data_IF_394098858899
#
_entry.id   IF_394098858899
#
_cell.length_a   1.000
_cell.length_b   1.000
_cell.length_c   1.000
_cell.angle_alpha   90.00
_cell.angle_beta   90.00
_cell.angle_gamma   90.00
#
_symmetry.space_group_name_H-M   'P 1'
#
loop_
_entity.id
_entity.type
_entity.pdbx_description
1 polymer ?
#
# COMPACT_ATOMS: atom_id res chain seq x y z
N UNK A 1 15.89 6.10 -8.44
CA UNK A 1 15.57 4.73 -8.77
C UNK A 1 15.13 4.16 -7.47
N UNK A 2 13.51 3.62 -7.93
CA UNK A 2 13.27 2.53 -6.64
C UNK A 2 13.41 1.18 -6.82
N UNK A 3 13.65 0.69 -5.98
CA UNK A 3 14.43 -0.64 -5.26
C UNK A 3 13.29 -1.59 -5.49
N UNK A 4 12.15 -1.09 -4.70
CA UNK A 4 10.86 -1.96 -4.17
C UNK A 4 9.74 -2.04 -5.51
N UNK A 5 10.22 -1.12 -6.66
CA UNK A 5 8.98 -1.19 -7.87
C UNK A 5 9.62 -1.75 -9.22
N UNK A 6 10.91 -2.70 -8.72
CA UNK A 6 11.76 -3.33 -9.96
C UNK A 6 11.86 -4.92 -9.82
N UNK A 7 11.33 -5.49 -10.83
CA UNK A 7 11.55 -6.94 -10.00
C UNK A 7 13.21 -7.30 -9.66
N UNK A 8 13.38 -8.18 -8.62
CA UNK A 8 14.97 -8.54 -8.38
C UNK A 8 15.78 -8.58 -9.68
N UNK A 9 15.83 -9.21 -10.47
CA UNK A 9 16.30 -10.09 -11.86
C UNK A 9 16.48 -8.88 -12.92
N UNK A 10 15.65 -7.79 -12.63
CA UNK A 10 16.09 -6.26 -13.62
C UNK A 10 16.73 -5.13 -12.84
N UNK A 11 16.26 -5.66 -11.24
CA UNK A 11 16.89 -4.30 -10.46
C UNK A 11 18.45 -4.21 -11.19
N UNK A 12 19.25 -5.46 -10.51
CA UNK A 12 20.81 -5.99 -10.76
C UNK A 12 21.28 -5.35 -11.89
N UNK A 13 20.15 -5.47 -13.10
CA UNK A 13 20.69 -5.30 -14.83
C UNK A 13 20.73 -3.47 -14.64
N UNK A 14 19.51 -3.35 -13.99
CA UNK A 14 19.40 -1.70 -13.95
C UNK A 14 20.26 -1.11 -13.53
N UNK A 15 20.92 -1.72 -12.09
CA UNK A 15 21.97 -0.52 -11.53
C UNK A 15 23.30 -0.62 -11.95
N UNK A 16 23.73 -2.29 -12.43
CA UNK A 16 25.16 -2.53 -12.80
C UNK A 16 25.67 -3.05 -14.06
N UNK A 17 23.98 -2.83 -14.88
CA UNK A 17 23.99 -2.93 -16.45
C UNK A 17 24.15 -4.54 -16.54
N UNK A 18 24.40 -4.67 -18.17
CA UNK A 18 24.89 -6.40 -18.58
C UNK A 18 25.56 -6.12 -19.53
N UNK A 19 25.77 -7.64 -19.96
CA UNK A 19 26.56 -7.96 -21.35
C UNK A 19 25.35 -8.57 -22.00
N UNK A 20 25.44 -8.60 -23.38
CA UNK A 20 24.68 -9.40 -24.24
C UNK A 20 24.60 -10.48 -24.08
N UNK A 21 23.91 -11.59 -23.94
CA UNK A 21 23.83 -13.52 -23.79
C UNK A 21 24.06 -13.48 -21.71
N UNK A 22 23.90 -12.21 -20.90
CA UNK A 22 23.82 -12.25 -19.61
C UNK A 22 22.59 -13.09 -18.99
N UNK A 23 21.32 -13.13 -20.05
CA UNK A 23 20.32 -13.74 -19.41
C UNK A 23 19.74 -13.69 -20.13
N UNK A 24 18.26 -14.63 -20.67
CA UNK A 24 17.37 -14.73 -21.41
C UNK A 24 16.83 -13.37 -21.85
N UNK A 25 16.93 -12.43 -22.74
CA UNK A 25 16.17 -11.34 -23.20
C UNK A 25 17.60 -10.22 -23.25
N UNK A 26 18.40 -10.65 -22.98
CA UNK A 26 19.71 -9.98 -22.87
C UNK A 26 20.20 -9.87 -24.37
N UNK A 27 19.50 -8.85 -25.22
CA UNK A 27 19.89 -9.17 -26.43
C UNK A 27 21.26 -8.02 -27.17
N UNK A 28 21.45 -7.31 -26.07
CA UNK A 28 22.42 -6.37 -26.18
C UNK A 28 22.92 -5.51 -25.21
N UNK A 29 24.49 -5.37 -25.00
CA UNK A 29 25.04 -4.89 -24.19
C UNK A 29 24.10 -3.39 -23.62
N UNK A 30 23.97 -3.48 -22.08
CA UNK A 30 23.66 -2.03 -21.34
C UNK A 30 23.99 -1.44 -20.13
N UNK A 31 24.92 -0.32 -19.89
CA UNK A 31 25.33 0.46 -19.21
C UNK A 31 24.26 0.47 -17.87
N UNK A 32 24.68 0.26 -16.91
CA UNK A 32 24.24 0.26 -15.33
C UNK A 32 23.97 1.86 -14.89
N UNK A 33 23.14 1.75 -14.28
CA UNK A 33 22.80 3.15 -13.76
C UNK A 33 24.14 3.97 -13.02
N UNK A 34 24.88 3.04 -12.07
CA UNK A 34 26.18 3.45 -11.64
C UNK A 34 27.25 3.90 -12.43
N UNK A 35 26.99 3.49 -13.76
CA UNK A 35 28.17 4.00 -15.00
C UNK A 35 27.50 5.31 -15.35
N UNK A 36 26.15 5.35 -15.58
CA UNK A 36 25.85 6.64 -16.11
C UNK A 36 25.04 7.48 -15.31
N UNK A 37 25.55 7.23 -14.00
CA UNK A 37 25.66 8.29 -12.79
C UNK A 37 27.54 8.59 -12.22
N UNK A 38 28.70 7.87 -13.47
CA UNK A 38 29.86 8.38 -13.11
C UNK A 38 29.88 9.66 -12.72
N UNK A 39 30.48 10.19 -12.01
CA UNK A 39 30.87 12.10 -11.11
C UNK A 39 29.85 12.64 -11.26
N UNK A 40 28.58 11.74 -11.14
CA UNK A 40 27.45 12.59 -10.69
C UNK A 40 27.03 11.96 -8.68
N UNK A 41 25.37 11.92 -9.23
CA UNK A 41 24.58 11.73 -7.64
C UNK A 41 23.72 10.05 -8.38
N UNK A 42 23.37 9.46 -7.53
CA UNK A 42 22.71 8.06 -7.93
C UNK A 42 21.64 8.26 -6.57
N UNK A 43 20.62 8.47 -7.05
CA UNK A 43 19.59 8.06 -5.79
C UNK A 43 18.64 6.56 -5.92
N UNK A 44 18.77 6.04 -5.42
CA UNK A 44 18.02 5.20 -4.59
C UNK A 44 17.28 4.70 -3.76
N UNK A 45 15.43 4.91 -4.14
CA UNK A 45 14.58 5.05 -2.85
C UNK A 45 14.56 3.35 -2.52
N UNK A 46 13.93 3.11 -1.77
CA UNK A 46 13.16 1.87 -0.92
C UNK A 46 14.09 1.09 -1.07
N UNK A 47 15.24 1.54 -0.35
CA UNK A 47 17.21 0.58 -0.30
C UNK A 47 16.44 -0.89 0.54
N UNK A 48 15.91 -0.64 1.73
CA UNK A 48 14.93 -1.60 2.32
C UNK A 48 14.71 -2.77 1.64
N UNK A 49 14.06 -2.75 0.76
CA UNK A 49 13.67 -3.62 -0.61
C UNK A 49 14.58 -4.68 -1.61
N UNK A 50 15.97 -4.35 -0.98
CA UNK A 50 17.25 -4.66 -1.86
C UNK A 50 17.62 -6.31 -1.39
N UNK A 51 17.57 -7.34 -2.26
CA UNK A 51 18.08 -8.84 -1.97
C UNK A 51 18.94 -8.60 -1.16
N UNK A 52 19.69 -9.46 0.07
CA UNK A 52 20.99 -10.28 0.05
C UNK A 52 21.95 -10.09 -0.72
N UNK A 53 21.23 -10.53 -1.80
CA UNK A 53 22.45 -10.77 -2.53
C UNK A 53 22.94 -8.98 -3.91
N UNK A 54 21.76 -8.35 -3.57
CA UNK A 54 21.79 -6.97 -4.29
C UNK A 54 22.62 -6.08 -2.58
N UNK A 55 22.14 -6.10 -1.53
CA UNK A 55 22.64 -5.78 -0.46
C UNK A 55 24.50 -5.68 -0.48
N UNK A 56 25.11 -7.26 -1.17
CA UNK A 56 26.32 -7.59 -0.76
C UNK A 56 27.04 -6.65 -1.96
N UNK A 57 26.63 -6.64 -3.61
CA UNK A 57 26.77 -5.81 -4.37
C UNK A 57 26.97 -4.13 -4.32
N UNK A 58 26.14 -3.82 -3.99
CA UNK A 58 25.90 -2.23 -3.19
C UNK A 58 27.10 -1.90 -1.90
N UNK A 59 27.43 -2.78 -1.38
CA UNK A 59 28.21 -2.54 -0.23
C UNK A 59 29.41 -2.83 -0.67
N UNK A 60 29.52 -3.52 -1.84
CA UNK A 60 31.19 -3.40 -2.58
C UNK A 60 30.89 -2.19 -3.41
N UNK A 61 30.36 -1.85 -3.99
CA UNK A 61 30.41 -0.10 -5.01
C UNK A 61 30.40 0.67 -3.52
N UNK A 62 30.04 0.72 -3.00
CA UNK A 62 29.88 2.07 -1.49
C UNK A 62 31.67 1.98 -0.78
N UNK A 63 31.97 0.48 -1.12
CA UNK A 63 33.42 0.52 -0.21
C UNK A 63 34.54 0.66 -1.00
N UNK A 64 34.34 0.18 -2.19
CA UNK A 64 36.06 -0.07 -3.59
C UNK A 64 35.33 1.60 -4.53
N UNK A 65 34.25 1.66 -4.54
CA UNK A 65 33.83 2.00 -5.94
C UNK A 65 34.06 1.20 -7.03
N UNK A 66 33.63 -0.08 -7.01
CA UNK A 66 34.06 -0.92 -8.19
C UNK A 66 32.84 -2.03 -8.43
N UNK A 67 32.76 -2.12 -9.25
CA UNK A 67 31.26 -3.11 -9.22
C UNK A 67 31.85 -3.69 -11.20
N UNK A 68 30.88 -5.26 -11.08
CA UNK A 68 30.84 -5.73 -12.42
C UNK A 68 29.00 -5.71 -13.31
N UNK A 69 29.31 -5.69 -14.39
CA UNK A 69 28.08 -5.82 -15.10
C UNK A 69 27.82 -7.42 -15.39
N UNK A 70 26.31 -7.66 -15.20
CA UNK A 70 25.98 -9.02 -15.59
C UNK A 70 26.37 -9.44 -16.54
N UNK A 71 26.35 -10.99 -16.22
CA UNK A 71 27.70 -12.26 -17.13
C UNK A 71 29.23 -11.74 -17.69
N UNK A 72 29.46 -10.40 -17.04
CA UNK A 72 30.80 -9.81 -17.17
C UNK A 72 32.02 -10.14 -15.80
N UNK A 73 33.01 -10.36 -16.18
CA UNK A 73 33.79 -10.38 -14.98
C UNK A 73 34.71 -9.04 -15.22
N UNK A 74 34.44 -7.70 -15.75
CA UNK A 74 35.20 -6.77 -16.21
C UNK A 74 34.81 -5.52 -15.59
N UNK A 75 35.53 -5.27 -13.93
CA UNK A 75 35.71 -4.39 -13.35
C UNK A 75 35.45 -3.12 -13.92
N UNK A 76 34.31 -2.16 -13.62
CA UNK A 76 34.10 -1.09 -13.80
C UNK A 76 34.65 -0.02 -12.63
N UNK A 77 35.28 1.32 -12.53
CA UNK A 77 35.37 1.99 -11.07
C UNK A 77 34.69 3.06 -11.86
N UNK A 78 33.85 3.42 -10.25
CA UNK A 78 33.27 4.64 -10.74
C UNK A 78 33.32 5.42 -9.28
N UNK A 79 32.93 7.02 -9.29
CA UNK A 79 32.91 8.54 -8.81
C UNK A 79 31.42 9.05 -8.35
N UNK A 80 30.60 8.08 -7.60
CA UNK A 80 29.48 8.18 -7.65
C UNK A 80 28.56 8.96 -5.95
N UNK A 81 28.10 9.70 -6.17
CA UNK A 81 27.19 10.19 -4.52
C UNK A 81 26.19 9.62 -4.58
N UNK A 82 26.36 9.00 -3.71
CA UNK A 82 24.94 7.66 -3.60
C UNK A 82 24.25 9.02 -2.47
N UNK A 83 22.57 8.47 -2.44
CA UNK A 83 21.41 9.31 -1.55
C UNK A 83 20.58 7.81 -1.72
N UNK A 84 20.51 7.59 -0.40
CA UNK A 84 19.03 6.44 0.01
C UNK A 84 17.81 6.86 0.87
N UNK A 85 17.33 6.62 0.38
CA UNK A 85 15.72 6.40 1.17
C UNK A 85 15.42 4.97 1.56
N UNK A 86 14.47 5.57 2.32
CA UNK A 86 13.97 4.02 2.89
C UNK A 86 12.46 4.59 3.83
N UNK A 87 11.74 3.41 3.78
CA UNK A 87 10.19 3.65 3.97
C UNK A 87 10.16 2.87 5.36
N UNK A 88 11.24 2.11 6.00
CA UNK A 88 11.14 1.00 7.31
C UNK A 88 12.43 2.04 8.17
N UNK A 89 12.53 1.66 9.56
CA UNK A 89 13.99 1.95 10.26
C UNK A 89 14.89 0.65 9.55
N UNK A 90 16.13 0.92 9.32
CA UNK A 90 17.03 -0.60 9.11
C UNK A 90 17.81 -0.92 9.48
N UNK A 91 17.47 -0.19 11.29
CA UNK A 91 17.95 -0.97 12.44
C UNK A 91 17.15 -2.36 12.47
N UNK A 92 15.89 -1.93 12.59
CA UNK A 92 14.81 -3.37 13.21
C UNK A 92 15.18 -4.27 11.57
N UNK A 93 15.72 -3.57 10.32
CA UNK A 93 15.68 -5.32 9.81
C UNK A 93 17.43 -5.91 9.72
N UNK A 94 17.53 -4.82 10.50
CA UNK A 94 18.94 -5.83 10.71
C UNK A 94 18.78 -6.34 11.76
N UNK A 95 18.05 -6.41 12.57
CA UNK A 95 17.69 -7.07 14.22
C UNK A 95 17.46 -8.17 13.45
N UNK A 96 16.18 -8.00 12.89
CA UNK A 96 15.16 -9.12 12.02
C UNK A 96 16.70 -10.01 10.87
N UNK A 97 17.55 -9.46 10.57
CA UNK A 97 18.55 -10.32 9.24
C UNK A 97 18.30 -10.09 7.69
N UNK A 98 17.21 -8.79 8.01
CA UNK A 98 16.59 -8.78 6.44
C UNK A 98 17.33 -7.75 5.72
N UNK A 99 18.29 -6.90 6.47
CA UNK A 99 19.05 -6.06 5.79
C UNK A 99 20.35 -6.55 6.89
N UNK A 100 21.72 -6.60 6.08
CA UNK A 100 22.93 -6.97 6.45
C UNK A 100 23.45 -5.86 7.43
N UNK A 101 24.15 -5.74 8.31
CA UNK A 101 25.00 -5.17 9.57
C UNK A 101 25.69 -4.55 8.53
N UNK A 102 27.03 -4.79 7.55
CA UNK A 102 28.16 -4.02 7.05
C UNK A 102 27.69 -3.25 6.31
N UNK A 103 26.70 -3.78 5.32
CA UNK A 103 25.68 -2.27 4.42
C UNK A 103 25.46 -1.06 5.75
N UNK A 104 24.70 -1.15 6.39
CA UNK A 104 23.93 -0.42 7.32
C UNK A 104 24.81 0.68 8.16
N UNK A 105 25.83 0.00 8.28
CA UNK A 105 27.15 0.99 8.81
C UNK A 105 27.88 1.67 8.01
N UNK A 106 27.69 1.00 6.84
CA UNK A 106 28.32 1.58 5.74
C UNK A 106 27.45 2.85 5.04
N UNK A 107 26.42 3.02 5.04
CA UNK A 107 25.84 3.57 4.57
C UNK A 107 24.69 5.05 5.70
N UNK A 108 25.00 4.46 7.02
CA UNK A 108 24.19 5.21 8.53
C UNK A 108 25.43 6.17 8.58
N UNK A 109 26.31 7.25 7.50
CA UNK A 109 26.99 7.81 7.63
C UNK A 109 26.49 9.64 8.39
N UNK A 110 25.05 9.64 7.00
CA UNK A 110 24.41 11.31 7.51
C UNK A 110 22.96 10.79 6.95
N UNK A 111 22.26 10.36 8.28
CA UNK A 111 21.18 10.36 8.47
C UNK A 111 20.07 11.59 8.80
N UNK A 112 19.07 11.64 7.48
CA UNK A 112 18.28 12.88 7.84
C UNK A 112 16.50 12.19 7.65
N UNK A 113 15.99 12.58 8.70
CA UNK A 113 14.73 11.51 9.61
C UNK A 113 14.01 13.29 8.87
N UNK A 114 12.99 12.17 7.66
CA UNK A 114 11.75 13.69 7.05
C UNK A 114 10.97 13.09 8.45
N UNK A 115 10.36 14.47 8.84
CA UNK A 115 9.23 14.68 10.05
C UNK A 115 7.77 14.26 9.30
N UNK A 116 6.98 13.17 9.65
CA UNK A 116 5.75 13.13 9.51
C UNK A 116 4.92 14.92 8.83
N UNK A 117 3.64 14.54 8.29
CA UNK A 117 3.05 15.96 7.64
C UNK A 117 2.19 16.46 9.09
N UNK A 118 1.59 15.27 10.00
CA UNK A 118 1.20 15.84 11.13
C UNK A 118 2.28 16.38 12.23
N UNK A 119 3.17 16.58 12.08
CA UNK A 119 4.42 17.23 12.99
C UNK A 119 5.11 18.65 12.56
N UNK A 120 4.33 18.48 11.13
CA UNK A 120 4.43 19.99 10.69
C UNK A 120 2.72 20.60 9.76
N UNK A 121 2.58 20.69 10.97
CA UNK A 121 0.89 21.34 10.02
C UNK A 121 1.20 22.01 9.87
N UNK A 122 1.52 23.32 9.94
CA UNK A 122 1.75 25.05 9.26
C UNK A 122 2.41 24.78 8.31
N UNK A 123 2.70 23.36 7.68
CA UNK A 123 3.07 23.62 5.84
C UNK A 123 1.53 23.38 5.24
N UNK A 124 0.66 22.59 5.42
CA UNK A 124 -0.61 22.35 5.49
C UNK A 124 -1.51 23.24 4.17
N UNK A 125 -1.36 24.30 4.95
CA UNK A 125 -1.94 25.21 4.35
C UNK A 125 -1.32 25.70 2.66
N UNK A 126 0.01 25.82 3.01
CA UNK A 126 1.36 26.46 1.93
C UNK A 126 0.99 25.07 0.86
N UNK A 127 1.08 23.58 1.01
CA UNK A 127 1.31 22.41 0.43
C UNK A 127 0.10 22.56 -0.26
N UNK A 128 -1.18 22.80 0.20
CA UNK A 128 -2.61 22.60 -0.08
C UNK A 128 -3.21 23.82 -1.74
N UNK A 129 -2.29 24.91 -0.67
CA UNK A 129 -2.63 26.00 -2.26
C UNK A 129 -1.57 25.89 -2.86
N UNK A 130 -0.56 25.34 -2.95
CA UNK A 130 0.31 24.73 -4.29
C UNK A 130 -0.27 23.83 -5.32
N UNK A 131 -0.73 22.62 -4.71
CA UNK A 131 -1.39 21.57 -5.55
C UNK A 131 -2.58 22.15 -5.65
N UNK A 132 -3.61 23.11 -5.09
CA UNK A 132 -4.51 23.48 -5.72
C UNK A 132 -4.35 23.99 -6.85
N UNK A 133 -3.50 25.07 -7.06
CA UNK A 133 -2.84 26.08 -8.34
C UNK A 133 -2.55 24.78 -9.41
N UNK A 134 -1.60 23.65 -9.25
CA UNK A 134 -1.16 22.88 -9.98
C UNK A 134 -2.34 22.10 -10.74
N UNK A 135 -3.40 21.65 -9.70
CA UNK A 135 -4.57 21.16 -10.19
C UNK A 135 -5.72 21.95 -10.82
N UNK A 136 -5.74 22.82 -10.71
CA UNK A 136 -6.48 23.59 -10.88
C UNK A 136 -6.35 24.07 -12.45
N UNK A 137 -5.04 24.57 -12.82
CA UNK A 137 -4.36 25.05 -14.31
C UNK A 137 -4.22 23.64 -15.09
N UNK A 138 -4.11 22.28 -14.59
CA UNK A 138 -4.52 21.08 -15.35
C UNK A 138 -5.82 20.70 -15.72
N UNK A 139 -6.82 21.31 -15.03
CA UNK A 139 -8.52 20.89 -15.22
C UNK A 139 -8.51 22.08 -15.77
N UNK A 140 -8.05 22.89 -16.53
CA UNK A 140 -8.53 24.63 -17.23
C UNK A 140 -9.23 25.38 -16.06
N UNK A 141 -9.49 24.99 -14.71
CA UNK A 141 -10.52 25.44 -13.91
C UNK A 141 -9.84 26.64 -13.25
N UNK A 142 -10.89 27.67 -12.64
CA UNK A 142 -9.79 28.54 -12.00
C UNK A 142 -11.19 28.45 -10.97
N UNK A 143 -10.26 27.87 -9.62
CA UNK A 143 -10.58 27.68 -7.99
C UNK A 143 -9.79 28.67 -7.36
N UNK A 144 -10.06 29.80 -6.49
CA UNK A 144 -9.83 30.94 -5.90
C UNK A 144 -8.83 30.38 -4.60
N UNK A 145 -9.02 29.15 -3.88
CA UNK A 145 -8.57 29.05 -2.74
C UNK A 145 -9.76 27.78 -1.85
N UNK A 146 -9.54 27.77 -0.65
CA UNK A 146 -10.38 27.15 0.42
C UNK A 146 -11.18 28.16 1.50
N UNK A 147 -11.77 27.23 1.75
CA UNK A 147 -13.24 27.88 2.49
C UNK A 147 -12.45 27.96 4.18
N UNK A 148 -12.19 28.59 5.11
CA UNK A 148 -11.74 28.79 6.26
C UNK A 148 -11.40 27.52 7.13
N UNK A 149 -13.10 26.68 7.24
CA UNK A 149 -13.74 25.65 7.51
C UNK A 149 -12.79 24.15 6.93
N UNK A 150 -13.04 24.03 5.34
CA UNK A 150 -11.87 23.70 4.28
C UNK A 150 -10.45 23.55 4.93
N UNK A 151 -9.74 24.13 5.05
CA UNK A 151 -8.20 24.42 5.82
C UNK A 151 -8.48 23.89 7.20
N UNK A 152 -9.35 24.56 7.97
CA UNK A 152 -9.30 23.93 9.11
C UNK A 152 -9.55 22.39 9.34
N UNK A 153 -10.34 21.70 8.49
CA UNK A 153 -10.09 19.94 8.45
C UNK A 153 -8.88 19.97 8.36
N UNK A 154 -8.56 20.60 7.36
CA UNK A 154 -7.20 19.81 6.20
C UNK A 154 -6.29 19.66 7.84
N UNK A 155 -6.01 21.10 8.67
CA UNK A 155 -5.16 20.98 9.48
C UNK A 155 -5.25 20.32 10.84
N UNK A 156 -6.21 20.03 10.88
CA UNK A 156 -6.75 18.83 12.04
C UNK A 156 -6.75 17.23 11.73
N UNK A 157 -6.36 16.74 10.15
CA UNK A 157 -6.50 15.28 9.92
C UNK A 157 -5.21 14.70 9.71
N UNK A 158 -4.76 13.78 9.98
CA UNK A 158 -3.57 13.37 10.77
C UNK A 158 -2.92 12.56 9.11
N UNK A 159 -2.98 12.45 8.48
CA UNK A 159 -2.10 12.38 7.07
C UNK A 159 -1.21 11.33 7.24
N UNK A 160 -1.82 9.92 7.35
CA UNK A 160 -1.19 8.15 7.35
C UNK A 160 -0.14 8.74 6.08
N UNK A 161 -1.17 8.94 5.06
CA UNK A 161 -0.29 8.66 3.60
C UNK A 161 0.69 10.10 3.35
N UNK A 162 0.52 11.16 3.92
CA UNK A 162 1.57 11.94 3.92
C UNK A 162 0.76 12.85 3.28
N UNK A 163 2.36 13.57 2.53
CA UNK A 163 2.01 14.58 1.59
C UNK A 163 0.98 14.14 0.32
N UNK A 164 1.68 12.94 0.05
CA UNK A 164 1.16 12.37 -1.42
C UNK A 164 -0.42 12.12 -1.29
N UNK A 165 -0.91 11.70 0.14
CA UNK A 165 -2.66 11.93 0.62
C UNK A 165 -3.34 13.28 0.62
N UNK A 166 -2.53 14.25 0.76
CA UNK A 166 -2.69 15.70 1.19
C UNK A 166 -2.77 15.91 -0.66
N UNK A 167 -2.03 15.34 -1.67
CA UNK A 167 -2.29 15.77 -3.01
C UNK A 167 -3.09 15.13 -3.35
N UNK A 168 -3.20 14.04 -3.36
CA UNK A 168 -4.44 13.05 -3.85
C UNK A 168 -6.20 13.48 -3.18
N UNK A 169 -6.16 13.97 -1.88
CA UNK A 169 -7.76 14.97 -1.07
C UNK A 169 -7.76 16.28 -2.03
N UNK A 170 -6.85 16.96 -2.47
CA UNK A 170 -6.84 18.20 -3.33
C UNK A 170 -7.12 17.85 -4.92
N UNK A 171 -6.72 16.91 -5.02
CA UNK A 171 -6.66 16.46 -6.57
C UNK A 171 -8.40 16.55 -6.67
N UNK A 172 -9.19 15.36 -5.59
CA UNK A 172 -10.45 14.83 -5.88
C UNK A 172 -11.32 16.14 -5.75
N UNK A 173 -10.87 17.00 -4.21
CA UNK A 173 -11.60 18.25 -3.84
C UNK A 173 -11.77 19.05 -5.25
N UNK A 174 -10.74 19.54 -5.84
CA UNK A 174 -10.82 19.94 -7.37
C UNK A 174 -11.56 19.69 -7.97
N UNK A 175 -11.89 18.47 -8.55
CA UNK A 175 -12.51 17.55 -9.53
C UNK A 175 -13.95 17.95 -9.07
N UNK A 176 -13.98 17.58 -7.71
CA UNK A 176 -15.86 17.95 -7.35
C UNK A 176 -16.17 19.10 -6.77
N UNK A 177 -15.38 20.04 -6.62
CA UNK A 177 -15.66 21.32 -6.43
C UNK A 177 -16.46 22.45 -7.08
N UNK A 178 -17.79 22.47 -6.76
CA UNK A 178 -18.94 23.37 -7.93
C UNK A 178 -19.04 24.73 -8.06
N UNK A 179 -17.83 25.28 -6.79
CA UNK A 179 -17.76 26.95 -6.93
C UNK A 179 -16.42 27.22 -7.02
N UNK A 180 -16.05 28.55 -7.15
CA UNK A 180 -14.84 28.95 -7.13
C UNK A 180 -13.77 28.84 -6.06
N UNK A 181 -14.14 28.47 -4.70
CA UNK A 181 -13.82 28.04 -3.30
C UNK A 181 -14.07 26.42 -3.19
N UNK A 182 -12.77 25.63 -2.62
CA UNK A 182 -13.23 24.67 -2.22
C UNK A 182 -13.81 24.81 -0.51
N UNK A 183 -15.12 23.67 -0.46
CA UNK A 183 -15.78 23.73 0.48
C UNK A 183 -15.40 22.83 1.70
N UNK A 184 -16.10 22.63 2.80
CA UNK A 184 -15.36 21.21 4.10
C UNK A 184 -16.39 20.10 2.86
N UNK A 185 -17.59 20.50 2.45
CA UNK A 185 -18.07 19.02 1.86
C UNK A 185 -17.50 19.16 0.33
N UNK A 186 -16.38 19.07 -0.02
CA UNK A 186 -15.86 19.13 -1.50
C UNK A 186 -14.75 17.87 -0.58
N UNK A 187 -14.34 18.12 0.46
CA UNK A 187 -13.40 16.96 0.97
C UNK A 187 -14.08 15.58 1.38
N UNK A 188 -13.07 14.73 1.70
CA UNK A 188 -13.38 13.44 1.32
C UNK A 188 -14.26 13.20 3.27
N UNK A 189 -15.01 12.24 3.25
CA UNK A 189 -15.84 12.02 4.90
C UNK A 189 -14.96 11.46 5.54
N UNK A 190 -14.03 10.86 5.31
CA UNK A 190 -12.74 10.21 6.69
C UNK A 190 -12.03 11.41 6.88
N UNK A 191 -12.04 12.75 5.85
CA UNK A 191 -11.37 13.52 6.28
C UNK A 191 -12.05 14.54 6.88
N UNK A 192 -13.18 14.77 6.84
CA UNK A 192 -14.19 15.72 7.78
C UNK A 192 -14.93 15.25 9.02
N UNK A 193 -14.53 13.61 8.62
CA UNK A 193 -14.84 12.89 10.30
C UNK A 193 -13.48 12.76 11.13
N UNK A 194 -12.71 13.01 10.39
CA UNK A 194 -11.48 12.73 11.02
C UNK A 194 -11.04 11.21 11.20
N UNK A 195 -11.54 10.26 10.01
CA UNK A 195 -11.50 9.40 10.82
C UNK A 195 -10.41 8.56 9.90
N UNK A 196 -9.02 8.56 10.68
CA UNK A 196 -7.66 8.30 9.99
C UNK A 196 -7.92 6.65 9.56
N UNK A 197 -7.68 6.10 8.79
CA UNK A 197 -7.47 5.28 8.05
C UNK A 197 -8.37 4.33 7.22
N UNK A 198 -9.67 5.18 6.61
CA UNK A 198 -10.73 4.51 5.83
C UNK A 198 -10.16 4.92 4.57
N UNK A 199 -9.26 6.11 4.07
CA UNK A 199 -8.92 6.36 2.71
C UNK A 199 -7.74 5.37 2.07
N UNK A 200 -6.98 4.39 2.96
CA UNK A 200 -6.52 3.39 3.44
C UNK A 200 -6.78 1.71 2.63
N UNK A 201 -6.26 1.57 1.64
CA UNK A 201 -7.02 -0.22 1.25
C UNK A 201 -6.04 -1.02 2.52
N UNK A 202 -7.14 -2.09 2.71
CA UNK A 202 -7.33 -2.50 4.18
C UNK A 202 -5.68 -3.50 4.02
N UNK A 203 -5.10 -3.87 3.44
CA UNK A 203 -4.05 -4.22 3.13
C UNK A 203 -2.51 -3.18 3.85
N UNK A 204 -2.97 -2.16 3.44
CA UNK A 204 -1.65 -1.17 3.64
C UNK A 204 -2.09 -0.39 5.63
N UNK A 205 -3.25 -0.54 5.86
CA UNK A 205 -3.62 -0.17 7.10
C UNK A 205 -2.88 -1.33 7.76
N UNK A 206 -3.01 -2.51 7.77
CA UNK A 206 -2.12 -3.66 8.65
C UNK A 206 -0.61 -3.03 8.23
N UNK A 207 0.11 -3.12 7.36
CA UNK A 207 1.42 -3.12 7.26
C UNK A 207 1.37 -1.62 8.10
N UNK A 208 1.08 -0.75 8.15
CA UNK A 208 1.19 0.71 8.84
C UNK A 208 0.82 0.40 10.30
N UNK A 209 0.52 -0.52 11.05
CA UNK A 209 -0.20 -0.80 12.22
C UNK A 209 -1.44 -0.13 12.51
N UNK A 210 -2.02 0.48 11.46
CA UNK A 210 -2.77 1.64 12.12
C UNK A 210 -4.64 0.82 12.33
N UNK A 211 -4.74 0.76 14.06
CA UNK A 211 -5.46 0.12 14.75
C UNK A 211 -6.89 1.07 14.83
N UNK A 212 -8.20 1.22 14.15
CA UNK A 212 -9.37 1.89 13.87
C UNK A 212 -10.03 1.83 16.25
N UNK A 213 -8.91 3.08 16.36
CA UNK A 213 -9.38 3.25 17.30
C UNK A 213 -10.88 3.30 17.27
N UNK A 214 -12.00 2.32 18.07
CA UNK A 214 -13.65 2.73 18.17
C UNK A 214 -13.34 3.73 18.60
N UNK A 215 -14.65 5.15 18.41
CA UNK A 215 -15.26 6.02 19.08
C UNK A 215 -15.73 5.79 20.67
N UNK A 216 -14.96 6.47 21.18
CA UNK A 216 -15.52 5.82 22.91
C UNK A 216 -16.29 6.06 23.26
N UNK A 217 -17.06 5.12 24.12
CA UNK A 217 -18.45 5.47 24.55
C UNK A 217 -18.77 6.36 25.64
N UNK A 218 -19.22 7.20 24.99
CA UNK A 218 -19.86 7.97 26.43
C UNK A 218 -20.76 7.77 26.69
N UNK A 219 -20.33 6.96 28.01
CA UNK A 219 -21.52 7.10 29.06
C UNK A 219 -22.74 7.72 29.02
N UNK A 220 -23.91 7.76 29.18
CA UNK A 220 -25.47 8.04 28.67
C UNK A 220 -26.18 7.73 29.80
N UNK A 221 -26.38 7.92 30.64
CA UNK A 221 -27.23 7.65 32.32
C UNK A 221 -28.50 7.04 31.48
N UNK A 222 -29.04 5.34 31.84
CA UNK A 222 -30.24 5.46 32.22
C UNK A 222 -31.63 5.59 31.08
N UNK A 223 -31.86 4.71 30.55
CA UNK A 223 -33.23 4.15 30.27
C UNK A 223 -33.95 3.82 29.01
N UNK A 224 -33.68 2.63 28.08
CA UNK A 224 -34.75 2.30 27.33
C UNK A 224 -33.70 0.45 26.99
N UNK A 225 -34.45 -0.81 27.19
CA UNK A 225 -33.70 -1.84 26.80
C UNK A 225 -33.48 -1.48 25.00
N UNK A 226 -32.43 -1.99 24.53
CA UNK A 226 -32.29 -2.18 23.09
C UNK A 226 -32.82 -3.55 22.30
N UNK A 227 -33.73 -3.24 21.33
CA UNK A 227 -33.66 -4.11 20.60
C UNK A 227 -32.46 -5.51 19.84
N UNK A 228 -32.21 -6.81 20.38
CA UNK A 228 -31.90 -7.40 20.06
C UNK A 228 -31.69 -7.83 18.35
N UNK A 229 -30.57 -7.19 18.06
CA UNK A 229 -30.31 -7.69 16.57
C UNK A 229 -28.97 -9.13 17.36
N UNK A 230 -29.18 -9.91 16.80
CA UNK A 230 -28.79 -11.81 17.02
C UNK A 230 -27.46 -11.63 16.17
N UNK A 231 -26.64 -11.65 16.75
CA UNK A 231 -25.37 -12.72 16.37
C UNK A 231 -24.43 -11.79 15.41
N UNK A 232 -23.16 -11.77 15.74
CA UNK A 232 -22.31 -11.94 15.20
C UNK A 232 -21.06 -12.64 16.43
N UNK A 233 -20.81 -13.64 16.35
CA UNK A 233 -20.17 -14.70 16.97
C UNK A 233 -18.15 -13.69 17.30
N UNK A 234 -18.24 -13.18 18.19
CA UNK A 234 -16.67 -13.15 18.68
C UNK A 234 -16.03 -14.25 19.57
N UNK A 235 -16.15 -15.42 19.07
CA UNK A 235 -15.00 -16.43 19.67
C UNK A 235 -13.62 -16.55 19.15
N UNK A 236 -12.76 -15.74 19.47
CA UNK A 236 -11.16 -15.30 19.08
C UNK A 236 -10.85 -16.28 20.17
N UNK A 237 -10.85 -17.62 19.38
CA UNK A 237 -10.29 -19.32 19.86
C UNK A 237 -9.12 -19.21 19.39
N UNK A 238 -8.17 -19.63 20.06
CA UNK A 238 -6.49 -19.87 19.56
C UNK A 238 -6.74 -20.76 18.22
N UNK A 239 -5.69 -20.05 17.54
CA UNK A 239 -5.23 -20.31 16.12
C UNK A 239 -4.64 -21.56 16.05
N UNK A 240 -5.80 -22.61 15.44
CA UNK A 240 -5.58 -23.94 15.31
C UNK A 240 -4.69 -24.31 13.56
N UNK A 241 -3.67 -24.67 13.60
CA UNK A 241 -3.01 -24.73 12.76
C UNK A 241 -3.90 -26.12 11.67
N UNK A 242 -4.47 -25.54 10.67
CA UNK A 242 -5.47 -25.83 9.54
C UNK A 242 -5.23 -26.27 7.97
N UNK A 243 -5.16 -26.87 7.14
CA UNK A 243 -5.22 -26.36 5.65
C UNK A 243 -6.51 -25.04 5.26
N UNK A 244 -5.28 -24.26 4.00
CA UNK A 244 -6.42 -22.97 3.73
C UNK A 244 -7.57 -23.33 3.11
N UNK A 245 -7.51 -24.82 2.28
CA UNK A 245 -8.78 -25.43 2.19
C UNK A 245 -10.21 -25.65 2.69
N UNK A 246 -9.45 -26.78 4.31
CA UNK A 246 -10.12 -26.58 5.48
C UNK A 246 -10.81 -25.27 6.12
N UNK A 247 -9.94 -24.14 5.92
CA UNK A 247 -10.49 -23.11 6.63
C UNK A 247 -11.81 -22.41 5.52
N UNK A 248 -11.27 -22.32 4.55
CA UNK A 248 -12.32 -22.04 3.53
C UNK A 248 -13.47 -22.43 3.28
N UNK A 249 -13.69 -23.79 3.82
CA UNK A 249 -15.24 -24.89 3.60
C UNK A 249 -16.42 -23.72 4.27
N UNK A 250 -16.29 -23.65 5.71
CA UNK A 250 -17.32 -22.90 6.43
C UNK A 250 -17.62 -21.33 5.73
N UNK A 251 -16.75 -20.55 5.28
CA UNK A 251 -17.00 -19.64 5.04
C UNK A 251 -17.58 -19.64 3.54
N UNK A 252 -16.84 -20.22 3.13
CA UNK A 252 -17.56 -20.74 1.37
C UNK A 252 -18.97 -21.04 1.67
N UNK A 253 -19.54 -22.22 2.47
CA UNK A 253 -20.85 -22.71 2.51
C UNK A 253 -21.69 -21.42 2.71
N UNK A 254 -21.34 -20.99 4.07
CA UNK A 254 -21.92 -19.99 4.41
C UNK A 254 -22.61 -18.73 3.58
N UNK A 255 -21.65 -18.36 2.49
CA UNK A 255 -21.60 -17.68 1.14
C UNK A 255 -23.16 -18.52 0.14
N UNK A 256 -22.60 -19.60 -0.32
CA UNK A 256 -23.10 -20.12 -1.08
C UNK A 256 -24.82 -20.61 -0.75
N UNK A 257 -24.81 -21.06 0.90
CA UNK A 257 -26.32 -20.96 1.04
C UNK A 257 -26.99 -19.62 1.13
N UNK A 258 -26.74 -18.62 1.63
CA UNK A 258 -27.72 -17.31 1.43
C UNK A 258 -27.63 -16.84 -0.09
N UNK A 259 -26.61 -17.20 -1.04
CA UNK A 259 -26.88 -16.79 -2.41
C UNK A 259 -28.51 -17.21 -2.77
N UNK A 260 -28.22 -19.27 -2.82
CA UNK A 260 -29.01 -20.26 -2.99
C UNK A 260 -30.60 -19.92 -2.39
N UNK A 261 -30.81 -19.50 -0.76
CA UNK A 261 -31.51 -18.66 -0.04
C UNK A 261 -31.93 -17.28 -0.85
N UNK A 262 -31.59 -16.04 -1.14
CA UNK A 262 -31.93 -15.49 -1.56
C UNK A 262 -32.23 -15.31 -3.39
N UNK A 263 -32.19 -16.88 -4.02
CA UNK A 263 -32.61 -16.84 -5.29
C UNK A 263 -33.64 -17.89 -5.36
N UNK A 264 -34.29 -18.17 -4.21
CA UNK A 264 -35.39 -19.33 -3.79
C UNK A 264 -35.14 -20.58 -4.35
N UNK A 265 -33.78 -21.44 -3.78
CA UNK A 265 -32.72 -22.43 -4.70
C UNK A 265 -32.90 -22.52 -6.30
N UNK A 266 -32.72 -21.01 -7.21
CA UNK A 266 -32.81 -21.05 -8.31
C UNK A 266 -31.30 -21.20 -8.64
N UNK A 267 -30.68 -22.56 -9.01
CA UNK A 267 -29.53 -22.83 -9.18
C UNK A 267 -28.75 -21.87 -10.47
N UNK A 268 -29.65 -21.53 -11.50
CA UNK A 268 -29.10 -20.79 -13.00
C UNK A 268 -28.41 -19.40 -12.32
N UNK A 269 -30.09 -18.98 -11.55
CA UNK A 269 -29.38 -17.03 -11.02
C UNK A 269 -28.52 -17.02 -10.06
N UNK A 270 -28.25 -18.11 -9.18
CA UNK A 270 -27.36 -18.03 -8.11
C UNK A 270 -26.10 -18.18 -8.95
N UNK A 271 -25.63 -19.11 -9.55
CA UNK A 271 -24.41 -19.05 -10.53
C UNK A 271 -23.78 -17.51 -11.13
N UNK A 272 -25.31 -17.24 -12.00
CA UNK A 272 -24.97 -15.97 -11.80
C UNK A 272 -24.97 -14.86 -10.92
N UNK A 273 -25.37 -14.68 -10.07
CA UNK A 273 -25.10 -13.69 -9.08
C UNK A 273 -23.99 -13.72 -8.60
N UNK A 274 -23.46 -14.92 -8.24
CA UNK A 274 -22.08 -15.55 -8.15
C UNK A 274 -21.06 -15.36 -8.84
N UNK A 275 -21.32 -15.01 -10.35
CA UNK A 275 -20.49 -15.17 -11.17
C UNK A 275 -19.20 -15.98 -11.38
N UNK A 276 -20.20 -17.37 -11.47
CA UNK A 276 -19.55 -18.48 -11.62
C UNK A 276 -20.65 -19.60 -12.17
N UNK A 277 -20.09 -20.31 -13.07
CA UNK A 277 -20.18 -21.47 -14.03
C UNK A 277 -21.34 -22.41 -13.33
N UNK A 278 -22.17 -22.73 -13.64
CA UNK A 278 -23.15 -23.23 -13.16
C UNK A 278 -22.60 -24.95 -13.06
N UNK A 279 -22.08 -25.25 -13.32
CA UNK A 279 -21.05 -26.81 -12.97
C UNK A 279 -20.29 -26.54 -11.96
N UNK A 280 -19.55 -25.27 -12.24
CA UNK A 280 -18.86 -24.98 -10.72
C UNK A 280 -19.67 -25.12 -9.21
N UNK A 281 -20.82 -24.20 -9.56
CA UNK A 281 -21.70 -24.45 -8.40
C UNK A 281 -21.93 -25.86 -8.15
N UNK A 282 -22.69 -26.64 -8.68
CA UNK A 282 -22.88 -28.34 -8.73
C UNK A 282 -21.85 -28.57 -7.84
N UNK A 283 -20.68 -28.64 -8.41
CA UNK A 283 -19.21 -29.11 -7.72
C UNK A 283 -19.02 -28.75 -6.52
N UNK A 284 -19.00 -27.45 -6.10
CA UNK A 284 -18.86 -26.69 -4.82
C UNK A 284 -19.93 -27.34 -3.83
N UNK A 285 -21.80 -27.15 -4.10
CA UNK A 285 -22.77 -27.51 -3.48
C UNK A 285 -21.83 -29.30 -3.09
N UNK A 286 -21.92 -29.85 -3.82
CA UNK A 286 -21.83 -31.53 -3.49
C UNK A 286 -20.63 -31.62 -2.70
N UNK A 287 -19.52 -30.78 -2.61
CA UNK A 287 -18.08 -30.66 -2.13
C UNK A 287 -18.57 -30.17 -1.22
N UNK A 288 -19.55 -29.17 -0.57
CA UNK A 288 -19.75 -28.48 1.01
C UNK A 288 -21.01 -29.20 1.55
N UNK A 289 -21.56 -30.37 1.03
CA UNK A 289 -22.69 -31.34 1.72
C UNK A 289 -23.69 -30.22 1.32
N UNK A 290 -24.32 -29.49 0.38
CA UNK A 290 -25.33 -28.77 0.63
C UNK A 290 -26.51 -29.34 -0.22
N UNK A 291 -26.42 -30.22 -0.78
CA UNK A 291 -27.43 -31.63 -1.95
C UNK A 291 -28.65 -32.15 -0.46
N UNK A 292 -28.29 -32.19 0.35
CA UNK A 292 -28.70 -33.09 1.15
C UNK A 292 -30.12 -32.18 2.22
N UNK A 293 -30.16 -31.06 2.27
CA UNK A 293 -30.66 -30.18 3.20
C UNK A 293 -32.20 -30.13 2.19
N UNK A 294 -32.06 -30.24 0.92
CA UNK A 294 -33.20 -30.11 0.46
C UNK A 294 -34.58 -30.58 0.74
N UNK A 295 -34.61 -32.06 1.55
CA UNK A 295 -35.54 -33.18 2.17
C UNK A 295 -36.30 -32.64 3.80
N UNK A 296 -35.52 -31.29 4.16
CA UNK A 296 -36.47 -30.83 5.35
C UNK A 296 -37.42 -29.40 4.86
N UNK A 297 -37.70 -28.86 4.02
CA UNK A 297 -38.08 -28.02 3.77
C UNK A 297 -39.66 -28.23 2.69
N UNK A 298 -40.22 -29.44 3.45
CA UNK A 298 -41.43 -29.87 2.41
C UNK A 298 -42.21 -29.87 3.49
#
# INVERSE_FOLDING_TARGET
LSCGSIPETLLESELFGHVKGAFTGAHADKAGRFLVADTGTIFLDEINSASPAMQLKLLRVLQERKFEPVGSSQTHEVDVRVVLATNRPLEDLVRSGEFRQDLYYRINVVQVELPALRERRSDIPLLAQHFLAKHSANLGRHIAGFSPDALATLEHYAFPGNVRELENIIERAAVLCRGATIQRDDLPEAVVNNTTGHLLPAHIRERLGLRLDEPGAVSSPAGHPPLSLVGADAAAGAYVPMSLEEALKEPERRILLRALKANAWNRQKTADDLQINRTTLYKKMRLLGIESDERLAG
#
